data_IF_844309556179
#
_entry.id   IF_844309556179
#
_cell.length_a   1.000
_cell.length_b   1.000
_cell.length_c   1.000
_cell.angle_alpha   90.00
_cell.angle_beta   90.00
_cell.angle_gamma   90.00
#
_symmetry.space_group_name_H-M   'P 1'
#
loop_
_entity.id
_entity.type
_entity.pdbx_description
1 polymer ?
#
# COMPACT_ATOMS: atom_id res chain seq x y z
N UNK A 1 -1.75 -6.61 28.43
CA UNK A 1 -1.65 -5.23 27.95
C UNK A 1 -2.48 -5.87 26.91
N UNK A 2 -3.74 -5.48 26.71
CA UNK A 2 -4.75 -5.49 25.88
C UNK A 2 -4.87 -5.24 24.60
N UNK A 3 -5.37 -6.10 23.15
CA UNK A 3 -5.07 -5.52 21.92
C UNK A 3 -6.27 -4.69 21.59
N UNK A 4 -5.19 -3.43 21.24
CA UNK A 4 -6.73 -2.22 20.63
C UNK A 4 -7.98 -2.80 19.95
N UNK A 5 -7.84 -3.76 19.35
CA UNK A 5 -8.50 -4.16 18.12
C UNK A 5 -9.61 -4.81 18.51
N UNK A 6 -9.21 -6.44 19.37
CA UNK A 6 -9.86 -7.18 19.93
C UNK A 6 -9.64 -7.64 20.96
N UNK A 7 -9.46 -6.99 22.06
CA UNK A 7 -9.07 -7.54 23.55
C UNK A 7 -8.85 -8.53 23.71
N UNK A 8 -7.87 -8.91 22.80
CA UNK A 8 -7.09 -10.52 22.97
C UNK A 8 -5.87 -9.76 23.66
N UNK A 9 -4.97 -10.74 24.65
CA UNK A 9 -3.78 -10.80 25.38
C UNK A 9 -2.76 -10.69 23.87
N UNK A 10 -1.70 -9.85 24.37
CA UNK A 10 -0.45 -9.23 22.84
C UNK A 10 0.70 -10.11 23.50
N UNK A 11 1.60 -10.44 22.55
CA UNK A 11 2.68 -10.89 22.51
C UNK A 11 3.79 -9.94 22.38
N UNK A 12 4.51 -10.02 23.68
CA UNK A 12 5.76 -9.18 22.83
C UNK A 12 7.12 -10.20 22.43
N UNK A 13 7.85 -9.74 21.71
CA UNK A 13 9.25 -9.84 20.98
C UNK A 13 10.26 -8.88 21.50
N UNK A 14 11.31 -9.32 21.76
CA UNK A 14 12.34 -8.02 21.93
C UNK A 14 14.01 -9.07 21.02
N UNK A 15 14.66 -7.88 20.07
CA UNK A 15 15.70 -8.35 19.29
C UNK A 15 16.60 -6.86 19.53
N UNK A 16 17.92 -7.29 19.80
CA UNK A 16 18.76 -6.42 19.26
C UNK A 16 18.55 -5.07 20.24
N UNK A 17 17.97 -5.73 21.17
CA UNK A 17 17.69 -4.00 21.78
C UNK A 17 16.26 -3.30 21.77
N UNK A 18 15.65 -3.26 20.30
CA UNK A 18 14.25 -3.41 19.93
C UNK A 18 13.22 -4.32 20.64
N UNK A 19 11.97 -3.61 20.75
CA UNK A 19 10.69 -3.95 21.09
C UNK A 19 9.56 -4.16 19.90
N UNK A 20 8.94 -5.37 20.27
CA UNK A 20 7.49 -5.14 19.58
C UNK A 20 6.62 -5.63 20.26
N UNK A 21 5.73 -5.37 19.73
CA UNK A 21 4.42 -5.98 19.97
C UNK A 21 3.19 -6.60 19.05
N UNK A 22 2.37 -7.86 19.22
CA UNK A 22 1.49 -8.08 18.31
C UNK A 22 0.38 -9.01 18.49
N UNK A 23 -0.46 -8.80 18.09
CA UNK A 23 -1.74 -9.79 18.93
C UNK A 23 -1.96 -10.81 17.38
N UNK A 24 -1.65 -12.46 18.14
CA UNK A 24 -1.67 -13.07 16.79
C UNK A 24 -3.28 -13.61 16.32
N UNK A 25 -4.27 -13.13 17.51
CA UNK A 25 -5.90 -13.78 16.92
C UNK A 25 -6.05 -12.60 15.74
N UNK A 26 -5.98 -11.18 15.89
CA UNK A 26 -5.90 -10.24 14.88
C UNK A 26 -5.12 -9.45 14.05
N UNK A 27 -3.95 -10.29 14.31
CA UNK A 27 -2.67 -9.54 13.46
C UNK A 27 -2.04 -7.78 13.88
N UNK A 28 -2.67 -7.32 14.62
CA UNK A 28 -2.06 -5.97 15.60
C UNK A 28 -1.21 -6.06 15.43
N UNK A 29 -0.21 -5.35 14.49
CA UNK A 29 1.29 -5.27 14.76
C UNK A 29 1.73 -3.54 16.02
N UNK A 30 1.91 -3.28 16.79
CA UNK A 30 1.95 -2.01 17.61
C UNK A 30 3.51 -1.30 17.09
N UNK A 31 3.77 -1.55 16.05
CA UNK A 31 4.29 -0.39 14.92
C UNK A 31 3.64 0.77 14.91
N UNK A 32 4.58 1.87 15.12
CA UNK A 32 4.30 3.09 14.32
C UNK A 32 4.46 2.97 12.85
N UNK A 33 3.83 3.08 12.34
CA UNK A 33 3.22 3.37 10.72
C UNK A 33 3.73 4.77 10.62
N UNK A 34 4.14 5.56 9.65
CA UNK A 34 4.04 6.32 9.13
C UNK A 34 2.80 6.64 8.43
N UNK A 35 1.83 7.12 8.31
CA UNK A 35 0.82 6.96 6.83
C UNK A 35 0.70 8.18 6.13
N UNK A 36 1.70 9.24 6.15
CA UNK A 36 2.16 10.54 5.66
C UNK A 36 2.90 9.62 5.03
N UNK A 37 2.59 10.32 3.22
CA UNK A 37 3.11 9.72 2.32
C UNK A 37 4.04 11.28 1.95
N UNK A 38 5.42 11.60 1.40
CA UNK A 38 6.03 12.44 1.21
C UNK A 38 4.93 12.90 -0.54
N UNK A 39 4.27 14.83 -0.04
CA UNK A 39 3.94 14.54 -0.98
C UNK A 39 4.43 15.33 -2.10
N UNK A 40 4.08 13.54 -3.46
CA UNK A 40 4.66 13.83 -4.53
C UNK A 40 2.94 14.45 -5.25
N UNK A 41 3.79 15.45 -6.31
CA UNK A 41 2.47 15.75 -7.43
C UNK A 41 2.14 14.18 -8.13
N UNK A 42 0.72 14.08 -7.85
CA UNK A 42 0.23 12.57 -8.76
C UNK A 42 -1.07 13.33 -9.58
N UNK A 43 -0.65 12.90 -10.52
CA UNK A 43 -0.98 13.19 -11.78
C UNK A 43 -2.69 12.57 -11.08
N UNK A 44 -3.80 13.45 -11.84
CA UNK A 44 -5.06 13.58 -11.44
C UNK A 44 -5.81 12.21 -12.73
N UNK A 45 -6.98 12.19 -11.55
CA UNK A 45 -7.69 10.78 -12.43
C UNK A 45 -8.00 10.57 -14.23
N UNK A 46 -8.28 12.13 -14.23
CA UNK A 46 -8.63 12.69 -15.76
C UNK A 46 -7.24 12.38 -16.72
N UNK A 47 -6.14 13.14 -16.00
CA UNK A 47 -4.90 12.49 -16.96
C UNK A 47 -3.88 10.97 -16.80
N UNK A 48 -4.46 10.04 -15.73
CA UNK A 48 -4.40 8.76 -15.76
C UNK A 48 -5.29 8.28 -16.87
N UNK A 49 -6.76 8.49 -17.19
CA UNK A 49 -7.05 7.92 -17.89
C UNK A 49 -7.21 8.32 -19.54
N UNK A 50 -6.67 9.68 -19.81
CA UNK A 50 -6.04 10.36 -20.89
C UNK A 50 -5.18 9.29 -21.50
N UNK A 51 -4.17 9.33 -20.88
CA UNK A 51 -2.87 8.59 -21.07
C UNK A 51 -3.18 7.20 -21.30
N UNK A 52 -3.92 6.22 -20.66
CA UNK A 52 -4.28 5.23 -20.62
C UNK A 52 -5.13 4.92 -22.13
N UNK A 53 -5.94 5.77 -22.53
CA UNK A 53 -6.66 5.67 -23.73
C UNK A 53 -5.63 5.55 -25.00
N UNK A 54 -4.46 7.14 -24.87
CA UNK A 54 -4.08 7.35 -26.00
C UNK A 54 -2.86 5.71 -25.81
N UNK A 55 -2.00 5.79 -25.44
CA UNK A 55 -1.15 4.18 -25.07
C UNK A 55 -1.96 2.78 -25.73
N UNK A 56 -3.42 3.03 -25.49
CA UNK A 56 -4.47 1.60 -26.30
C UNK A 56 -4.76 2.54 -27.95
N UNK A 57 -4.76 3.45 -27.96
CA UNK A 57 -4.86 3.66 -29.21
C UNK A 57 -3.82 3.58 -29.91
N UNK A 58 -2.52 4.31 -29.60
CA UNK A 58 -1.08 3.59 -30.46
C UNK A 58 -0.90 2.26 -31.07
N UNK A 59 -0.67 1.44 -29.68
CA UNK A 59 -0.64 -0.13 -30.00
C UNK A 59 -1.79 -0.50 -30.90
N UNK A 60 -2.83 0.00 -30.86
CA UNK A 60 -3.61 -0.38 -32.21
C UNK A 60 -3.30 -0.03 -33.23
N UNK A 61 -3.10 1.20 -33.93
CA UNK A 61 -2.49 1.40 -35.01
C UNK A 61 -1.20 0.72 -35.18
N UNK A 62 -0.48 0.51 -34.09
CA UNK A 62 0.75 -0.48 -34.30
C UNK A 62 0.79 -1.63 -34.75
N UNK A 63 -0.75 -2.23 -34.47
CA UNK A 63 -1.61 -3.91 -34.78
C UNK A 63 -2.12 -3.43 -36.60
N UNK A 64 -2.66 -2.54 -36.67
CA UNK A 64 -3.48 -2.33 -37.82
C UNK A 64 -2.37 -2.13 -38.95
N UNK A 65 -1.19 -1.27 -38.73
CA UNK A 65 -0.22 -0.86 -39.67
C UNK A 65 0.93 -1.78 -39.86
N UNK A 66 1.02 -2.83 -39.50
CA UNK A 66 1.75 -4.02 -39.43
C UNK A 66 1.42 -5.57 -40.37
N UNK A 67 -0.19 -5.06 -40.79
CA UNK A 67 -0.91 -5.94 -41.51
C UNK A 67 -0.74 -5.77 -43.16
#
# INVERSE_FOLDING_TARGET
MDCPRCESALDRYALFGKEAVLCEDCGYLGVTVDHESEPREVESWEAAFERFREGGEERREEREGTS
#
